data_IF_649152238119
#
_entry.id   IF_649152238119
#
_cell.length_a   1.000
_cell.length_b   1.000
_cell.length_c   1.000
_cell.angle_alpha   90.00
_cell.angle_beta   90.00
_cell.angle_gamma   90.00
#
_symmetry.space_group_name_H-M   'P 1'
#
loop_
_entity.id
_entity.type
_entity.pdbx_description
1 polymer ?
#
# COMPACT_ATOMS: atom_id res chain seq x y z
N UNK A 1 28.39 24.36 -15.00
CA UNK A 1 29.01 23.79 -14.32
C UNK A 1 27.81 24.06 -12.95
N UNK A 2 27.29 25.14 -12.56
CA UNK A 2 26.84 25.76 -10.98
C UNK A 2 25.58 24.71 -11.79
N UNK A 3 24.62 24.51 -12.48
CA UNK A 3 23.68 23.70 -12.73
C UNK A 3 24.17 22.06 -12.34
N UNK A 4 25.18 21.28 -13.08
CA UNK A 4 25.49 20.18 -12.70
C UNK A 4 25.39 19.95 -11.20
N UNK A 5 26.13 20.93 -10.55
CA UNK A 5 26.70 20.91 -9.05
C UNK A 5 25.72 20.88 -8.41
N UNK A 6 24.28 22.25 -8.56
CA UNK A 6 22.95 22.20 -7.96
C UNK A 6 22.45 20.51 -8.12
N UNK A 7 22.53 19.80 -9.58
CA UNK A 7 21.85 18.45 -9.50
C UNK A 7 22.64 17.58 -8.68
N UNK A 8 23.70 17.86 -8.86
CA UNK A 8 24.36 16.17 -7.81
C UNK A 8 23.64 17.24 -6.09
N UNK A 9 24.37 18.09 -5.74
CA UNK A 9 23.44 18.57 -4.49
C UNK A 9 21.98 18.18 -4.18
N UNK A 10 20.92 18.44 -5.08
CA UNK A 10 19.72 17.91 -5.05
C UNK A 10 19.56 16.61 -4.98
N UNK A 11 20.18 15.94 -5.72
CA UNK A 11 20.14 14.25 -5.68
C UNK A 11 21.12 14.03 -4.20
N UNK A 12 22.18 14.42 -4.17
CA UNK A 12 22.55 13.77 -2.76
C UNK A 12 21.63 14.13 -1.32
N UNK A 13 21.59 15.30 -1.88
CA UNK A 13 20.34 15.75 -0.54
C UNK A 13 19.44 15.76 -0.07
N UNK A 14 18.30 15.09 -1.63
CA UNK A 14 17.53 14.51 -1.28
C UNK A 14 17.51 12.75 -0.50
N UNK A 15 18.86 12.44 -0.42
CA UNK A 15 18.82 10.86 -0.14
C UNK A 15 18.99 11.23 1.50
N UNK A 16 20.19 11.78 1.67
CA UNK A 16 20.10 12.44 3.00
C UNK A 16 19.22 13.18 3.74
N UNK A 17 18.45 13.58 3.33
CA UNK A 17 16.78 14.21 3.80
C UNK A 17 16.17 12.79 4.00
N UNK A 18 15.90 11.61 2.98
CA UNK A 18 15.27 10.86 3.22
C UNK A 18 15.88 9.89 4.44
N UNK A 19 17.10 9.38 4.64
CA UNK A 19 17.91 8.75 5.43
C UNK A 19 17.63 9.48 7.07
N UNK A 20 17.84 10.80 7.04
CA UNK A 20 17.27 11.35 8.24
C UNK A 20 16.27 11.81 8.44
N UNK A 21 14.99 11.97 8.26
CA UNK A 21 13.86 12.59 8.11
C UNK A 21 13.24 11.34 9.32
N UNK A 22 12.72 11.76 10.48
CA UNK A 22 11.81 11.14 11.31
C UNK A 22 10.40 10.46 11.43
N UNK A 23 10.11 10.90 10.04
CA UNK A 23 8.64 10.36 9.71
C UNK A 23 8.69 9.14 9.12
N UNK A 24 9.32 7.83 9.77
CA UNK A 24 8.96 6.47 9.41
C UNK A 24 8.44 6.13 10.04
N UNK A 25 7.73 4.79 9.53
CA UNK A 25 6.61 3.99 10.12
C UNK A 25 6.35 3.92 11.70
N UNK A 26 5.05 4.22 11.77
CA UNK A 26 4.76 3.32 13.34
C UNK A 26 5.27 1.94 13.38
N UNK A 27 5.18 1.55 15.09
CA UNK A 27 5.58 -0.11 14.89
C UNK A 27 4.25 -0.97 14.57
N UNK A 28 5.00 -1.99 14.27
CA UNK A 28 3.89 -3.27 13.47
C UNK A 28 3.21 -4.03 14.37
N UNK A 29 1.89 -3.75 14.48
CA UNK A 29 1.53 -4.57 15.38
C UNK A 29 0.41 -5.93 15.09
N UNK A 30 0.87 -5.92 13.52
CA UNK A 30 0.32 -7.40 12.82
C UNK A 30 1.78 -8.23 12.41
N UNK A 31 1.28 -8.95 11.66
CA UNK A 31 2.14 -10.19 11.19
C UNK A 31 2.72 -9.55 9.70
N UNK A 32 1.89 -8.49 9.06
CA UNK A 32 2.10 -8.24 7.88
C UNK A 32 3.58 -7.18 8.05
N UNK A 33 4.32 -7.66 8.53
CA UNK A 33 5.88 -7.44 7.89
C UNK A 33 6.75 -7.35 6.80
N UNK A 34 6.15 -8.32 6.07
CA UNK A 34 6.56 -8.39 4.38
C UNK A 34 6.06 -7.44 3.90
N UNK A 35 5.17 -6.36 4.20
CA UNK A 35 4.64 -5.47 3.45
C UNK A 35 5.77 -4.28 3.66
N UNK A 36 6.23 -3.63 4.95
CA UNK A 36 7.93 -3.18 5.15
C UNK A 36 8.60 -3.66 4.30
N UNK A 37 9.46 -5.07 4.68
CA UNK A 37 10.00 -5.55 3.30
C UNK A 37 10.12 -5.13 2.15
N UNK A 38 9.01 -5.29 1.63
CA UNK A 38 8.11 -4.81 0.32
C UNK A 38 8.52 -3.32 -0.18
N UNK A 39 8.25 -2.85 0.35
CA UNK A 39 8.68 -1.64 -0.14
C UNK A 39 9.82 -0.91 0.54
N UNK A 40 10.68 -1.32 2.06
CA UNK A 40 12.25 -0.93 1.70
C UNK A 40 13.23 -1.64 0.67
N UNK A 41 12.71 -2.97 0.34
CA UNK A 41 13.01 -3.44 -0.96
C UNK A 41 13.24 -2.17 -2.38
N UNK A 42 11.84 -1.84 -2.17
CA UNK A 42 11.30 -0.61 -3.38
C UNK A 42 12.36 0.52 -3.06
N UNK A 43 12.94 0.98 -1.73
CA UNK A 43 13.09 2.12 -1.42
C UNK A 43 14.81 2.04 -2.09
N UNK A 44 15.17 0.70 -1.29
CA UNK A 44 16.91 0.59 -2.24
C UNK A 44 16.89 0.65 -3.60
N UNK A 45 15.93 -0.15 -4.04
CA UNK A 45 16.01 -0.32 -5.65
C UNK A 45 16.09 1.08 -6.28
N UNK A 46 15.37 1.83 -6.35
CA UNK A 46 14.85 3.22 -6.75
C UNK A 46 15.76 3.98 -6.31
N UNK A 47 15.83 4.16 -5.03
CA UNK A 47 16.87 4.97 -5.21
C UNK A 47 17.72 5.28 -5.23
N UNK A 48 19.02 3.65 -5.29
CA UNK A 48 19.91 3.36 -6.58
C UNK A 48 19.78 3.87 -7.93
N UNK A 49 19.07 3.85 -8.40
CA UNK A 49 18.16 4.07 -10.11
C UNK A 49 18.02 5.73 -9.98
N UNK A 50 17.92 6.61 -9.06
CA UNK A 50 17.65 8.17 -9.18
C UNK A 50 18.74 8.53 -8.40
N UNK A 51 19.74 7.97 -7.99
CA UNK A 51 21.17 8.34 -7.54
C UNK A 51 21.85 8.19 -9.08
N UNK A 52 21.78 6.94 -9.69
CA UNK A 52 22.16 6.88 -11.00
C UNK A 52 22.13 7.78 -12.14
N UNK A 53 21.00 8.29 -11.95
CA UNK A 53 19.96 8.86 -12.99
C UNK A 53 20.47 10.56 -12.65
N UNK A 54 20.46 10.59 -11.73
CA UNK A 54 20.85 12.13 -11.11
C UNK A 54 22.12 12.25 -11.55
N UNK A 55 23.53 11.53 -10.76
CA UNK A 55 24.58 11.63 -11.21
C UNK A 55 24.64 11.64 -12.90
N UNK A 56 24.07 10.69 -13.37
CA UNK A 56 24.53 10.84 -15.06
C UNK A 56 23.72 11.95 -15.48
N UNK A 57 22.72 12.16 -15.08
CA UNK A 57 22.37 13.42 -15.81
C UNK A 57 23.38 15.03 -15.60
N UNK A 58 23.97 14.76 -14.36
CA UNK A 58 25.14 15.81 -13.57
C UNK A 58 26.17 15.82 -14.58
N UNK A 59 26.94 14.68 -14.81
CA UNK A 59 27.74 14.44 -15.81
C UNK A 59 27.42 14.86 -17.62
N UNK A 60 26.20 14.36 -17.83
CA UNK A 60 25.94 15.06 -19.82
C UNK A 60 26.07 16.22 -19.37
N UNK A 61 25.24 17.30 -18.21
CA UNK A 61 25.51 18.13 -18.25
C UNK A 61 26.76 18.80 -18.38
N UNK A 62 27.68 18.79 -17.84
CA UNK A 62 29.37 18.91 -17.85
C UNK A 62 29.88 18.60 -18.40
N UNK A 63 29.96 17.10 -18.96
CA UNK A 63 30.43 17.00 -20.62
C UNK A 63 29.86 17.46 -21.40
N UNK A 64 28.80 17.65 -21.69
CA UNK A 64 28.27 18.45 -23.32
C UNK A 64 27.71 20.15 -23.10
N UNK A 65 28.29 20.58 -22.27
CA UNK A 65 28.30 22.11 -22.63
C UNK A 65 28.44 22.67 -23.40
N UNK A 66 27.85 23.63 -23.66
CA UNK A 66 28.35 24.25 -24.69
C UNK A 66 29.55 24.72 -25.52
N UNK A 67 30.12 24.33 -26.67
CA UNK A 67 31.77 24.67 -26.80
C UNK A 67 31.46 25.14 -28.47
N UNK A 68 32.13 26.67 -29.11
CA UNK A 68 32.17 27.13 -30.23
C UNK A 68 32.58 26.15 -31.30
N UNK A 69 33.65 25.52 -30.56
CA UNK A 69 34.97 24.94 -31.44
C UNK A 69 34.47 23.44 -31.52
N UNK A 70 33.05 22.75 -31.25
CA UNK A 70 32.70 21.53 -31.22
C UNK A 70 31.05 21.55 -31.72
N UNK A 71 30.64 20.22 -32.83
CA UNK A 71 29.23 20.50 -32.63
C UNK A 71 29.18 18.97 -31.95
N UNK A 72 27.83 18.79 -31.88
CA UNK A 72 27.05 18.11 -31.68
C UNK A 72 26.77 16.61 -32.46
N UNK A 73 27.10 15.33 -32.34
CA UNK A 73 26.74 14.58 -33.46
C UNK A 73 24.71 14.39 -33.69
N UNK A 74 24.72 14.03 -34.50
CA UNK A 74 23.68 13.79 -35.35
C UNK A 74 23.29 11.92 -34.89
N UNK A 75 22.74 11.52 -33.83
CA UNK A 75 22.41 10.28 -33.89
C UNK A 75 20.74 10.43 -33.58
N UNK A 76 20.43 10.04 -34.39
CA UNK A 76 18.59 10.42 -34.17
C UNK A 76 18.17 8.90 -33.31
N UNK A 77 18.66 7.79 -33.58
CA UNK A 77 17.84 6.38 -33.16
C UNK A 77 19.29 5.64 -33.32
N UNK A 78 18.97 5.39 -31.86
CA UNK A 78 20.07 3.94 -31.28
C UNK A 78 19.71 2.75 -30.62
N UNK A 79 19.02 1.92 -31.46
CA UNK A 79 18.20 1.06 -31.12
C UNK A 79 18.97 -0.14 -30.42
N UNK A 80 20.32 -0.11 -30.03
CA UNK A 80 20.95 -1.04 -29.22
C UNK A 80 20.51 -0.38 -27.56
N UNK A 81 21.02 0.93 -27.61
CA UNK A 81 20.59 1.53 -26.13
C UNK A 81 19.23 1.48 -25.77
N UNK A 82 18.22 1.52 -26.84
CA UNK A 82 16.66 1.38 -26.25
C UNK A 82 16.64 0.06 -26.03
N UNK A 83 16.62 -0.81 -26.41
CA UNK A 83 16.47 -2.08 -26.26
C UNK A 83 17.72 -2.71 -25.16
N UNK A 84 18.56 -2.23 -24.73
CA UNK A 84 19.19 -2.48 -23.08
C UNK A 84 18.30 -1.86 -22.52
N UNK A 85 18.10 -0.53 -22.12
CA UNK A 85 17.28 0.36 -21.55
C UNK A 85 15.62 -0.33 -21.27
N UNK A 86 15.06 -0.55 -22.19
CA UNK A 86 13.53 -1.60 -22.24
C UNK A 86 14.14 -3.10 -21.38
N UNK A 87 15.11 -3.76 -21.87
CA UNK A 87 15.15 -5.04 -21.20
C UNK A 87 15.84 -5.01 -19.54
N UNK A 88 17.01 -3.99 -19.95
CA UNK A 88 17.06 -3.41 -17.69
C UNK A 88 15.60 -2.83 -16.69
N UNK A 89 15.16 -2.29 -17.75
CA UNK A 89 13.72 -1.37 -16.47
C UNK A 89 13.03 -2.48 -16.70
N UNK A 90 12.67 -3.73 -17.35
CA UNK A 90 11.75 -4.41 -17.44
C UNK A 90 11.80 -5.59 -16.23
N UNK A 91 13.45 -6.10 -16.25
CA UNK A 91 13.76 -6.64 -14.94
C UNK A 91 13.72 -5.69 -14.04
N UNK A 92 13.93 -4.48 -13.94
CA UNK A 92 13.49 -4.13 -12.77
C UNK A 92 12.56 -3.86 -12.38
N UNK A 93 11.24 -3.86 -12.88
CA UNK A 93 10.31 -3.90 -12.51
C UNK A 93 9.45 -5.35 -12.35
N UNK A 94 9.59 -6.36 -13.41
CA UNK A 94 9.42 -7.24 -12.23
C UNK A 94 10.05 -7.63 -10.87
N UNK A 95 11.23 -7.32 -10.69
CA UNK A 95 11.70 -7.01 -9.30
C UNK A 95 11.41 -6.95 -8.28
N UNK A 96 11.03 -5.74 -8.77
CA UNK A 96 9.66 -5.00 -7.64
C UNK A 96 8.62 -5.19 -7.71
N UNK A 97 7.91 -5.69 -8.73
CA UNK A 97 6.55 -6.24 -8.52
C UNK A 97 5.99 -7.54 -8.01
N UNK A 98 7.28 -8.54 -8.72
CA UNK A 98 6.69 -9.95 -7.88
C UNK A 98 6.97 -10.48 -6.47
N UNK A 99 7.62 -9.65 -5.45
CA UNK A 99 7.41 -9.38 -3.98
C UNK A 99 5.95 -9.02 -3.61
N UNK A 100 5.97 -7.76 -4.39
CA UNK A 100 4.57 -7.22 -3.99
C UNK A 100 3.21 -8.18 -4.21
N UNK A 101 3.44 -8.73 -5.38
CA UNK A 101 2.07 -9.74 -5.59
C UNK A 101 2.25 -10.76 -4.90
N UNK A 102 3.07 -11.56 -4.30
CA UNK A 102 3.25 -12.56 -2.99
C UNK A 102 2.44 -11.92 -1.59
N UNK A 103 2.64 -10.86 -1.46
CA UNK A 103 2.50 -10.20 -0.39
C UNK A 103 0.69 -10.05 -0.40
N UNK A 104 0.59 -9.27 -1.51
CA UNK A 104 -0.82 -8.97 -1.28
C UNK A 104 -2.01 -10.18 -1.34
N UNK A 105 -1.23 -11.11 -2.17
CA UNK A 105 -1.69 -12.70 -2.85
C UNK A 105 -2.05 -13.41 -1.34
N UNK A 106 -1.42 -12.89 0.11
CA UNK A 106 -0.95 -13.67 1.42
C UNK A 106 -2.49 -12.80 1.67
N UNK A 107 -2.10 -11.62 1.75
CA UNK A 107 -3.44 -10.53 2.34
C UNK A 107 -4.41 -10.83 1.87
N UNK A 108 -4.75 -11.18 0.57
CA UNK A 108 -6.52 -11.37 0.58
C UNK A 108 -6.52 -12.68 0.78
N UNK A 109 -5.76 -13.55 0.56
CA UNK A 109 -6.18 -15.08 1.17
C UNK A 109 -6.12 -14.95 2.46
N UNK A 110 -7.73 -15.73 2.74
CA UNK A 110 -8.01 -15.88 4.11
C UNK A 110 -7.80 -16.99 4.98
N UNK A 111 -6.99 -17.54 5.88
CA UNK A 111 -6.57 -18.71 6.55
C UNK A 111 -7.74 -19.36 7.12
N UNK A 112 -7.71 -20.79 6.69
CA UNK A 112 -8.69 -21.68 7.49
C UNK A 112 -8.75 -21.29 8.98
N UNK A 113 -9.84 -21.23 9.43
CA UNK A 113 -10.68 -21.07 11.35
C UNK A 113 -10.37 -19.38 11.24
N UNK A 114 -10.05 -18.63 10.45
CA UNK A 114 -10.26 -16.99 10.75
C UNK A 114 -11.23 -16.92 11.24
N UNK A 115 -11.27 -15.53 12.30
CA UNK A 115 -12.84 -15.19 12.85
C UNK A 115 -13.15 -13.61 11.82
N UNK A 116 -13.92 -14.22 11.95
CA UNK A 116 -14.75 -13.08 10.83
C UNK A 116 -15.60 -11.96 11.63
N UNK A 117 -15.20 -10.98 11.26
CA UNK A 117 -15.90 -9.63 11.36
C UNK A 117 -16.31 -8.48 10.67
N UNK A 118 -17.29 -8.33 10.48
CA UNK A 118 -17.79 -7.55 9.70
C UNK A 118 -17.51 -5.93 9.90
N UNK A 119 -17.08 -5.22 9.33
CA UNK A 119 -17.07 -3.51 9.26
C UNK A 119 -17.34 -2.58 8.35
N UNK A 120 -18.38 -1.75 8.89
CA UNK A 120 -19.74 -1.16 8.30
C UNK A 120 -18.56 0.37 7.88
N UNK A 121 -18.28 1.20 6.82
CA UNK A 121 -18.24 2.34 7.08
C UNK A 121 -19.73 3.26 6.90
N UNK A 122 -19.87 4.12 7.46
CA UNK A 122 -20.76 5.54 7.53
C UNK A 122 -19.94 6.93 7.88
N UNK A 123 -20.73 7.82 7.30
CA UNK A 123 -20.17 9.54 7.62
C UNK A 123 -20.67 9.82 9.13
N UNK A 124 -19.57 9.66 9.92
CA UNK A 124 -18.38 9.86 9.54
C UNK A 124 -18.23 8.78 11.14
N UNK A 125 -18.49 7.63 11.03
CA UNK A 125 -17.72 6.53 12.00
C UNK A 125 -17.51 4.71 11.73
N UNK A 126 -17.16 4.35 12.13
CA UNK A 126 -17.12 3.26 11.61
C UNK A 126 -18.33 2.33 12.83
N UNK A 127 -18.52 1.14 12.54
CA UNK A 127 -19.77 -0.21 12.85
C UNK A 127 -18.69 -1.18 12.81
N UNK A 128 -19.06 -2.46 13.70
CA UNK A 128 -18.22 -3.50 13.75
C UNK A 128 -19.65 -4.17 13.92
N UNK A 129 -19.40 -5.65 13.83
CA UNK A 129 -20.33 -6.95 14.05
C UNK A 129 -20.11 -8.01 13.83
N UNK A 130 -19.57 -8.46 15.01
CA UNK A 130 -18.86 -9.87 15.44
C UNK A 130 -20.08 -11.22 15.51
N UNK A 131 -19.57 -12.34 15.04
CA UNK A 131 -20.19 -13.22 14.82
C UNK A 131 -20.26 -13.67 16.95
N UNK A 132 -21.38 -13.96 17.58
CA UNK A 132 -21.94 -14.63 18.60
C UNK A 132 -20.91 -15.48 19.30
N UNK A 133 -22.05 -16.40 20.02
CA UNK A 133 -21.32 -17.40 20.93
C UNK A 133 -21.61 -18.83 19.77
N UNK A 134 -21.81 -18.43 18.92
CA UNK A 134 -22.04 -19.88 17.99
C UNK A 134 -20.70 -19.69 16.96
N UNK A 135 -20.40 -18.73 17.24
CA UNK A 135 -19.33 -18.28 15.71
C UNK A 135 -19.37 -17.96 14.24
N UNK A 136 -20.35 -17.88 14.40
CA UNK A 136 -21.05 -17.50 12.73
C UNK A 136 -21.49 -16.10 12.60
N UNK A 137 -21.25 -15.38 12.00
CA UNK A 137 -22.20 -13.92 11.56
C UNK A 137 -23.70 -14.51 10.77
N UNK A 138 -24.65 -13.79 11.05
CA UNK A 138 -25.75 -14.43 10.33
C UNK A 138 -26.07 -13.55 9.13
N UNK A 139 -26.86 -14.19 8.47
CA UNK A 139 -27.09 -13.53 6.95
C UNK A 139 -27.38 -11.66 6.85
N UNK A 140 -27.40 -11.29 6.13
CA UNK A 140 -28.11 -9.81 5.34
C UNK A 140 -28.88 -10.03 4.23
N UNK A 141 -29.31 -8.61 4.37
CA UNK A 141 -30.07 -7.91 3.16
C UNK A 141 -30.27 -6.51 3.19
N UNK A 142 -29.61 -5.85 2.27
CA UNK A 142 -29.77 -4.20 1.98
C UNK A 142 -31.17 -4.11 1.95
N UNK A 143 -32.41 -5.01 1.71
CA UNK A 143 -33.71 -4.64 2.19
C UNK A 143 -34.56 -4.76 3.35
N UNK A 144 -33.04 -5.33 4.32
CA UNK A 144 -33.56 -4.46 5.82
C UNK A 144 -32.78 -3.43 6.26
N UNK A 145 -32.14 -2.75 5.94
CA UNK A 145 -31.33 -1.62 6.39
C UNK A 145 -32.47 -0.61 6.41
N UNK A 146 -32.45 -0.06 8.01
CA UNK A 146 -32.94 0.81 8.25
C UNK A 146 -32.35 1.55 9.16
N UNK A 147 -32.73 2.47 10.17
CA UNK A 147 -31.97 3.37 11.41
C UNK A 147 -32.25 2.24 12.32
N UNK A 148 -33.22 1.41 12.41
CA UNK A 148 -32.72 0.37 13.90
C UNK A 148 -32.10 -0.65 13.27
N UNK A 149 -31.77 -1.06 12.23
CA UNK A 149 -30.89 -2.04 11.37
C UNK A 149 -30.13 -1.76 10.33
N UNK A 150 -28.93 -0.81 11.17
CA UNK A 150 -27.91 -0.52 10.20
C UNK A 150 -27.34 -1.56 9.22
N UNK A 151 -27.19 -2.57 9.74
CA UNK A 151 -26.28 -3.85 9.08
C UNK A 151 -27.37 -4.73 8.20
N UNK A 152 -28.73 -4.34 8.29
CA UNK A 152 -29.24 -4.94 8.21
C UNK A 152 -29.93 -6.75 7.50
N UNK A 153 -29.49 -6.78 9.31
CA UNK A 153 -29.82 -8.31 10.06
C UNK A 153 -30.88 -8.78 9.15
N UNK A 154 -30.75 -10.04 8.78
CA UNK A 154 -31.64 -11.00 8.97
C UNK A 154 -32.11 -11.72 10.19
N UNK A 155 -33.56 -11.34 10.68
CA UNK A 155 -33.85 -11.64 11.96
C UNK A 155 -34.63 -13.00 11.99
N UNK A 156 -35.06 -13.74 10.59
CA UNK A 156 -35.64 -14.68 10.94
C UNK A 156 -34.33 -16.08 10.98
N UNK A 157 -32.79 -15.59 10.55
CA UNK A 157 -31.74 -16.52 10.44
C UNK A 157 -31.64 -16.70 12.54
N UNK A 158 -31.43 -17.61 12.86
CA UNK A 158 -30.77 -17.89 14.02
C UNK A 158 -29.65 -17.53 14.46
N UNK A 159 -28.62 -17.20 13.47
CA UNK A 159 -27.41 -16.66 13.55
C UNK A 159 -27.26 -15.38 13.93
N UNK A 160 -28.09 -14.70 13.28
CA UNK A 160 -28.24 -13.36 13.52
C UNK A 160 -28.45 -12.83 14.80
N UNK A 161 -29.29 -13.88 15.98
CA UNK A 161 -29.44 -13.53 17.32
C UNK A 161 -28.88 -12.93 17.94
N UNK A 162 -27.68 -13.74 18.16
CA UNK A 162 -26.40 -13.66 18.67
C UNK A 162 -25.28 -12.80 18.40
N UNK A 163 -25.86 -12.31 17.34
CA UNK A 163 -24.69 -11.52 16.63
C UNK A 163 -24.57 -10.28 17.71
N UNK A 164 -22.68 -9.68 18.15
CA UNK A 164 -22.61 -8.67 18.70
C UNK A 164 -22.45 -7.51 18.14
N UNK A 165 -23.16 -6.01 17.71
CA UNK A 165 -22.90 -5.35 17.51
C UNK A 165 -22.50 -4.35 18.20
N UNK A 166 -21.42 -3.28 17.67
CA UNK A 166 -20.67 -2.22 18.23
C UNK A 166 -21.04 -0.88 17.00
N UNK A 167 -21.55 0.26 18.21
CA UNK A 167 -21.99 1.00 16.96
C UNK A 167 -20.35 2.29 17.85
N UNK A 168 -20.12 2.83 16.81
CA UNK A 168 -19.13 3.80 16.85
C UNK A 168 -18.05 3.69 18.08
N UNK A 169 -17.86 2.24 18.26
CA UNK A 169 -16.68 2.33 20.09
C UNK A 169 -15.67 1.53 19.36
N UNK A 170 -14.75 1.46 20.07
CA UNK A 170 -13.23 0.34 20.08
C UNK A 170 -13.61 -0.97 19.84
N UNK A 171 -13.50 -1.30 18.58
CA UNK A 171 -13.26 -2.64 18.20
C UNK A 171 -11.87 -3.68 18.85
N UNK A 172 -12.75 -4.40 19.88
CA UNK A 172 -11.43 -5.76 20.32
C UNK A 172 -11.63 -6.52 19.95
N UNK A 173 -10.37 -6.99 19.25
CA UNK A 173 -10.04 -8.36 18.63
C UNK A 173 -8.66 -8.94 20.05
N UNK A 174 -9.01 -10.40 19.26
CA UNK A 174 -8.02 -11.72 20.16
C UNK A 174 -6.47 -11.20 19.58
N UNK A 175 -5.47 -11.11 20.13
CA UNK A 175 -3.76 -11.38 20.10
C UNK A 175 -3.71 -12.34 19.30
N UNK A 176 -2.89 -12.83 18.17
CA UNK A 176 -2.61 -13.89 17.97
C UNK A 176 -3.39 -15.07 17.30
N UNK A 177 -4.92 -14.23 16.46
CA UNK A 177 -5.63 -14.87 15.99
C UNK A 177 -5.77 -14.22 14.80
N UNK A 178 -5.89 -15.05 13.56
CA UNK A 178 -6.13 -14.63 12.31
C UNK A 178 -7.70 -14.05 12.30
N UNK A 179 -7.69 -12.90 11.47
CA UNK A 179 -9.11 -12.34 11.52
C UNK A 179 -9.12 -11.97 9.26
N UNK A 180 -10.83 -12.05 9.40
CA UNK A 180 -11.28 -12.06 8.02
C UNK A 180 -11.83 -11.39 8.22
N UNK A 181 -11.92 -9.89 7.97
CA UNK A 181 -12.64 -8.57 7.69
C UNK A 181 -13.19 -8.14 6.45
N UNK A 182 -14.87 -8.57 6.87
CA UNK A 182 -15.95 -8.62 5.77
C UNK A 182 -16.23 -6.65 5.71
N UNK A 183 -15.91 -5.89 4.70
CA UNK A 183 -15.79 -4.58 4.75
C UNK A 183 -16.94 -4.11 3.76
N UNK A 184 -18.13 -3.38 4.16
CA UNK A 184 -19.36 -2.58 3.55
C UNK A 184 -19.38 -1.04 3.99
N UNK A 185 -20.12 -0.31 2.80
CA UNK A 185 -20.35 0.81 3.02
C UNK A 185 -21.60 1.00 3.12
N UNK A 186 -22.24 2.34 3.97
CA UNK A 186 -23.49 2.62 3.97
C UNK A 186 -24.00 3.94 2.85
N UNK A 187 -22.96 4.65 2.94
CA UNK A 187 -23.13 5.76 1.95
C UNK A 187 -22.34 6.23 1.03
N UNK A 188 -21.18 6.32 1.00
CA UNK A 188 -20.27 6.69 0.09
C UNK A 188 -19.24 5.38 0.32
N UNK A 189 -17.62 5.57 -0.52
CA UNK A 189 -16.86 5.14 -0.32
C UNK A 189 -15.81 5.55 0.52
N UNK A 190 -15.40 4.44 1.47
CA UNK A 190 -14.81 4.13 3.04
C UNK A 190 -13.41 3.96 3.16
N UNK A 191 -12.27 3.94 3.20
CA UNK A 191 -10.83 3.57 3.40
C UNK A 191 -10.59 3.47 4.84
N UNK A 192 -11.02 1.75 4.90
CA UNK A 192 -10.34 1.14 6.07
C UNK A 192 -8.89 1.03 6.52
N UNK A 193 -8.55 1.83 7.10
CA UNK A 193 -7.13 1.90 7.40
C UNK A 193 -6.72 1.91 8.39
N UNK A 194 -5.59 0.70 9.08
CA UNK A 194 -5.00 0.53 10.26
C UNK A 194 -3.94 0.81 9.94
N UNK A 195 -3.33 1.62 10.23
CA UNK A 195 -1.55 1.83 9.73
C UNK A 195 -0.65 1.06 10.54
N UNK A 196 -0.77 0.82 12.06
CA UNK A 196 0.24 -0.26 12.64
C UNK A 196 -0.19 -1.89 12.53
N UNK A 197 -1.50 -1.88 11.66
CA UNK A 197 -1.63 -3.68 11.25
C UNK A 197 -1.27 -3.50 9.75
N UNK A 198 -0.72 -2.34 9.09
CA UNK A 198 -0.30 -2.24 7.72
C UNK A 198 -1.76 -2.79 6.73
N UNK A 199 -2.83 -2.78 7.49
CA UNK A 199 -4.10 -2.77 6.46
C UNK A 199 -4.98 -1.90 6.36
N UNK A 200 -4.99 -2.09 4.55
CA UNK A 200 -5.59 -0.56 4.01
C UNK A 200 -6.48 -1.74 3.16
N UNK A 201 -7.83 -0.68 2.75
CA UNK A 201 -9.31 -1.44 1.48
C UNK A 201 -10.10 -0.34 1.85
N UNK A 202 -10.10 -0.50 0.88
CA UNK A 202 -11.66 0.72 0.44
C UNK A 202 -12.97 -0.41 0.05
#
# INVERSE_FOLDING_TARGET
MIVAVLVVLVTLGSVAFHMWSPWWWSEIASNWVGMDDTIILTFWITGAVFVAIGLFMAYCIWQYKYNKDKRADYEPENSKLEWALTIITTIGVIALLAPGLIVWNNFVTVPKGAYEIEVVGQQWYWMYRLPGKDGVLGTTDIKNINDDNPFGLNTDDPHSLDDVLIDADDLHILKDQPLKLNLRALDVLHDFYVPQFRAKMD
#
